data_IF_371261151525
#
_entry.id   IF_371261151525
#
_cell.length_a   1.000
_cell.length_b   1.000
_cell.length_c   1.000
_cell.angle_alpha   90.00
_cell.angle_beta   90.00
_cell.angle_gamma   90.00
#
_symmetry.space_group_name_H-M   'P 1'
#
loop_
_entity.id
_entity.type
_entity.pdbx_description
1 polymer ?
#
# COMPACT_ATOMS: atom_id res chain seq x y z
N UNK A 1 -12.55 21.62 -16.83
CA UNK A 1 -11.26 21.34 -15.90
C UNK A 1 -11.26 22.55 -15.18
N UNK A 2 -11.66 22.80 -13.78
CA UNK A 2 -10.85 23.92 -12.70
C UNK A 2 -9.32 23.28 -12.16
N UNK A 3 -8.48 24.42 -12.69
CA UNK A 3 -6.90 24.06 -12.54
C UNK A 3 -6.71 24.37 -10.95
N UNK A 4 -7.67 25.11 -10.52
CA UNK A 4 -7.97 25.03 -9.01
C UNK A 4 -8.11 24.66 -8.03
N UNK A 5 -9.07 23.05 -8.74
CA UNK A 5 -9.60 21.62 -8.42
C UNK A 5 -8.39 20.72 -7.58
N UNK A 6 -6.94 20.55 -8.06
CA UNK A 6 -6.22 20.08 -8.05
C UNK A 6 -5.41 20.27 -7.03
N UNK A 7 -5.10 21.88 -6.50
CA UNK A 7 -4.38 22.66 -5.59
C UNK A 7 -4.97 22.23 -4.33
N UNK A 8 -6.54 22.64 -4.75
CA UNK A 8 -7.80 22.79 -3.34
C UNK A 8 -7.65 20.86 -2.81
N UNK A 9 -7.72 20.08 -3.61
CA UNK A 9 -7.68 18.61 -2.69
C UNK A 9 -6.19 18.40 -2.42
N UNK A 10 -5.01 18.46 -2.91
CA UNK A 10 -3.62 18.49 -1.99
C UNK A 10 -3.54 19.24 -1.38
N UNK A 11 -4.40 19.82 -0.51
CA UNK A 11 -4.81 20.38 0.62
C UNK A 11 -5.60 20.41 1.55
N UNK A 12 -6.36 19.25 1.21
CA UNK A 12 -7.22 19.06 1.90
C UNK A 12 -6.98 18.37 2.93
N UNK A 13 -7.48 18.09 4.15
CA UNK A 13 -7.01 17.13 4.98
C UNK A 13 -7.09 15.73 5.20
N UNK A 14 -7.75 15.73 4.36
CA UNK A 14 -8.78 14.29 4.09
C UNK A 14 -8.19 13.63 2.72
N UNK A 15 -8.29 14.61 1.88
CA UNK A 15 -8.02 14.20 0.13
C UNK A 15 -6.74 13.95 0.07
N UNK A 16 -5.77 14.55 0.72
CA UNK A 16 -4.37 15.04 0.15
C UNK A 16 -3.86 13.79 0.38
N UNK A 17 -4.22 12.69 1.52
CA UNK A 17 -3.77 11.41 1.76
C UNK A 17 -3.69 10.74 0.67
N UNK A 18 -4.75 10.70 -0.39
CA UNK A 18 -5.13 9.53 -1.59
C UNK A 18 -4.43 9.94 -2.41
N UNK A 19 -3.39 11.21 -2.30
CA UNK A 19 -2.84 11.68 -3.33
C UNK A 19 -1.18 10.89 -3.71
N UNK A 20 -1.02 9.39 -2.80
CA UNK A 20 -0.63 8.40 -2.54
C UNK A 20 -0.91 6.99 -3.35
N UNK A 21 -2.04 7.30 -3.43
CA UNK A 21 -2.80 6.34 -4.16
C UNK A 21 -2.53 6.44 -5.46
N UNK A 22 -2.13 7.35 -5.79
CA UNK A 22 -1.87 7.46 -7.48
C UNK A 22 -0.20 6.97 -7.95
N UNK A 23 0.69 7.35 -6.93
CA UNK A 23 1.71 6.75 -7.09
C UNK A 23 1.14 5.08 -6.87
N UNK A 24 0.88 4.46 -5.90
CA UNK A 24 0.72 3.32 -5.75
C UNK A 24 0.11 3.03 -6.89
N UNK A 25 -0.63 3.01 -7.96
CA UNK A 25 -1.16 2.51 -9.20
C UNK A 25 0.55 2.79 -10.17
N UNK A 26 1.05 3.52 -9.89
CA UNK A 26 2.02 3.30 -11.33
C UNK A 26 3.24 2.19 -10.94
N UNK A 27 3.42 1.83 -9.87
CA UNK A 27 4.51 0.77 -8.96
C UNK A 27 3.16 0.16 -9.69
N UNK A 28 1.81 -0.64 -9.42
CA UNK A 28 1.61 -1.79 -10.23
C UNK A 28 1.90 -1.54 -11.61
N UNK A 29 1.58 -0.65 -11.73
CA UNK A 29 1.18 -0.42 -13.84
C UNK A 29 2.83 -1.13 -14.03
N UNK A 30 3.70 -0.70 -13.47
CA UNK A 30 4.84 -1.21 -13.29
C UNK A 30 5.46 -2.74 -13.48
N UNK A 31 4.55 -3.04 -12.57
CA UNK A 31 4.78 -4.80 -11.85
C UNK A 31 3.98 -5.28 -12.92
N UNK A 32 2.87 -5.14 -13.27
CA UNK A 32 2.41 -5.75 -14.30
C UNK A 32 2.74 -5.46 -15.79
N UNK A 33 3.29 -4.53 -16.10
CA UNK A 33 4.53 -4.19 -17.24
C UNK A 33 5.74 -5.35 -17.15
N UNK A 34 6.28 -5.39 -15.77
CA UNK A 34 7.07 -6.32 -15.99
C UNK A 34 6.56 -7.88 -16.06
N UNK A 35 5.13 -8.23 -15.27
CA UNK A 35 4.91 -9.40 -15.39
C UNK A 35 4.28 -10.13 -17.09
N UNK A 36 3.60 -9.21 -17.29
CA UNK A 36 2.73 -9.63 -18.95
C UNK A 36 3.32 -8.62 -20.38
N UNK A 37 4.14 -7.85 -20.26
CA UNK A 37 4.76 -7.18 -21.00
C UNK A 37 6.54 -7.78 -21.73
N UNK A 38 6.93 -7.89 -20.33
CA UNK A 38 8.20 -8.43 -20.87
C UNK A 38 8.95 -10.09 -21.35
N UNK A 39 7.84 -11.31 -21.11
CA UNK A 39 8.02 -12.52 -21.49
C UNK A 39 7.63 -11.77 -23.15
N UNK A 40 6.86 -10.92 -24.18
CA UNK A 40 6.40 -10.73 -25.34
C UNK A 40 7.34 -9.77 -25.74
N UNK A 41 8.17 -9.28 -24.93
CA UNK A 41 8.87 -7.73 -25.37
C UNK A 41 10.11 -8.01 -25.90
N UNK A 42 10.64 -7.07 -26.49
CA UNK A 42 12.41 -7.34 -26.86
C UNK A 42 12.96 -6.72 -25.75
N UNK A 43 14.59 -6.76 -25.52
CA UNK A 43 15.40 -6.36 -24.17
C UNK A 43 15.32 -4.82 -23.81
N UNK A 44 14.95 -3.83 -24.75
CA UNK A 44 14.16 -2.31 -24.57
C UNK A 44 13.46 -2.01 -23.39
N UNK A 45 12.41 -3.35 -22.94
CA UNK A 45 11.48 -3.31 -22.24
C UNK A 45 11.96 -3.27 -20.94
N UNK A 46 13.44 -3.99 -20.47
CA UNK A 46 14.08 -4.52 -19.41
C UNK A 46 14.67 -3.39 -19.10
N UNK A 47 15.32 -2.55 -20.15
CA UNK A 47 15.98 -1.69 -19.54
C UNK A 47 15.31 -0.02 -19.36
N UNK A 48 13.70 -0.20 -20.27
CA UNK A 48 13.08 1.48 -19.14
C UNK A 48 12.33 1.24 -18.15
N UNK A 49 12.16 -0.65 -17.77
CA UNK A 49 11.40 -0.65 -16.22
C UNK A 49 12.77 -0.50 -15.18
N UNK A 50 14.13 -0.50 -15.81
CA UNK A 50 14.73 -0.55 -14.83
C UNK A 50 15.35 1.40 -14.63
N UNK A 51 15.07 2.17 -15.57
CA UNK A 51 14.86 3.01 -15.35
C UNK A 51 13.80 3.75 -15.05
N UNK A 52 12.60 3.40 -15.29
CA UNK A 52 11.56 3.66 -14.60
C UNK A 52 11.30 3.56 -13.27
N UNK A 53 11.60 2.36 -12.82
CA UNK A 53 12.12 2.10 -11.10
C UNK A 53 12.61 2.99 -11.07
N UNK A 54 13.88 3.93 -10.35
CA UNK A 54 14.46 4.02 -10.17
C UNK A 54 13.72 6.05 -10.29
N UNK A 55 13.28 6.10 -11.57
CA UNK A 55 12.73 7.48 -11.76
C UNK A 55 11.38 7.45 -10.62
N UNK A 56 10.80 6.03 -10.32
CA UNK A 56 9.56 6.20 -10.25
C UNK A 56 10.17 6.22 -8.40
N UNK A 57 11.08 6.27 -7.43
CA UNK A 57 11.33 5.69 -6.58
C UNK A 57 12.15 7.29 -5.84
N UNK A 58 12.65 7.91 -7.35
CA UNK A 58 13.21 9.41 -6.74
C UNK A 58 11.76 10.21 -6.64
N UNK A 59 10.84 9.98 -7.71
CA UNK A 59 9.34 10.73 -7.47
C UNK A 59 8.59 10.66 -5.97
N UNK A 60 8.65 9.58 -5.86
CA UNK A 60 7.83 9.38 -4.86
C UNK A 60 8.73 9.50 -3.37
N UNK A 61 10.05 9.39 -3.48
CA UNK A 61 10.75 10.36 -2.20
C UNK A 61 10.41 11.56 -2.60
N UNK A 62 9.97 12.44 -3.15
CA UNK A 62 10.14 13.62 -3.29
C UNK A 62 8.41 14.02 -2.49
N UNK A 63 7.61 13.40 -3.04
CA UNK A 63 6.25 13.10 -2.80
C UNK A 63 6.48 12.85 -1.70
N UNK A 64 6.71 12.16 -1.00
CA UNK A 64 6.37 11.42 0.87
C UNK A 64 7.10 12.62 1.36
N UNK A 65 8.01 13.26 1.40
CA UNK A 65 8.82 14.41 1.94
C UNK A 65 7.84 15.76 1.88
N UNK A 66 7.70 16.51 0.62
CA UNK A 66 6.88 17.02 0.42
C UNK A 66 5.18 17.39 1.10
N UNK A 67 4.80 16.41 1.25
CA UNK A 67 3.62 15.99 1.44
C UNK A 67 2.98 15.85 2.87
N UNK A 68 4.72 15.05 3.22
CA UNK A 68 4.70 15.02 5.07
C UNK A 68 5.12 16.78 5.63
N UNK A 69 5.58 17.30 4.81
CA UNK A 69 6.15 18.53 5.45
C UNK A 69 5.13 19.33 4.99
N UNK A 70 3.85 19.14 4.27
CA UNK A 70 2.72 20.33 4.29
C UNK A 70 1.76 19.55 5.40
N UNK A 71 1.50 18.45 5.83
CA UNK A 71 0.78 18.04 6.74
C UNK A 71 1.00 18.34 7.72
N UNK A 72 2.25 18.20 8.40
CA UNK A 72 2.77 18.71 9.76
C UNK A 72 3.32 20.51 9.96
N UNK A 73 3.14 21.44 8.97
CA UNK A 73 2.95 22.42 8.73
C UNK A 73 1.54 23.42 8.50
N UNK A 74 1.09 22.61 7.50
CA UNK A 74 -0.61 23.33 7.38
C UNK A 74 -2.02 22.91 8.37
N UNK A 75 -1.71 21.42 8.79
CA UNK A 75 -3.04 20.23 9.27
C UNK A 75 -2.57 20.53 10.75
N UNK A 76 -3.70 20.38 11.53
CA UNK A 76 -3.77 19.96 12.85
C UNK A 76 -4.82 18.84 13.29
N UNK A 77 -3.55 17.65 12.99
CA UNK A 77 -4.67 16.26 12.79
C UNK A 77 -4.76 15.63 14.42
N UNK A 78 -5.66 15.60 15.07
CA UNK A 78 -5.74 14.56 16.31
C UNK A 78 -5.71 13.68 15.81
N UNK A 79 -5.07 12.52 17.35
CA UNK A 79 -4.96 11.09 17.36
C UNK A 79 -5.67 10.75 17.30
N UNK A 80 -6.95 10.96 17.97
CA UNK A 80 -8.53 10.95 18.08
C UNK A 80 -9.01 10.34 16.33
N UNK A 81 -8.54 10.78 15.04
CA UNK A 81 -9.17 11.07 14.04
C UNK A 81 -8.45 10.19 13.36
N UNK A 82 -7.30 9.85 14.03
CA UNK A 82 -6.02 8.79 13.09
C UNK A 82 -6.65 7.26 12.29
N UNK A 83 -6.58 7.41 11.28
CA UNK A 83 -6.58 5.98 10.16
C UNK A 83 -5.91 5.83 9.74
N UNK A 84 -6.15 4.88 9.10
CA UNK A 84 -5.04 4.15 8.50
C UNK A 84 -4.45 4.60 6.89
N UNK A 85 -5.81 5.40 6.62
CA UNK A 85 -5.03 6.38 5.53
C UNK A 85 -4.10 7.24 5.10
N UNK A 86 -3.77 7.63 6.45
CA UNK A 86 -2.81 8.99 6.56
C UNK A 86 -1.02 8.26 6.42
N UNK A 87 -0.78 6.51 6.20
CA UNK A 87 0.14 6.50 5.72
C UNK A 87 0.50 5.86 4.06
N UNK A 88 -0.96 6.38 3.49
CA UNK A 88 -1.07 6.88 1.57
C UNK A 88 0.22 7.44 1.11
N UNK A 89 0.80 8.47 1.62
CA UNK A 89 1.45 9.72 1.15
C UNK A 89 3.28 7.92 1.19
N UNK A 90 3.42 7.69 1.81
CA UNK A 90 4.19 6.52 2.26
C UNK A 90 4.36 5.29 1.52
N UNK A 91 2.93 5.07 1.45
CA UNK A 91 2.53 3.52 0.72
C UNK A 91 3.09 3.21 -0.70
N UNK A 92 4.04 4.22 -1.56
CA UNK A 92 4.57 4.10 -2.62
C UNK A 92 5.75 3.34 -1.89
N UNK A 93 6.36 3.49 -1.14
CA UNK A 93 7.68 2.51 -0.61
C UNK A 93 7.46 0.98 0.23
N UNK A 94 6.33 0.81 0.49
CA UNK A 94 5.64 -0.73 1.04
C UNK A 94 5.69 -1.31 -0.58
N UNK A 95 5.44 -0.66 -1.57
CA UNK A 95 5.42 -1.33 -3.08
C UNK A 95 6.60 -1.26 -4.00
N UNK A 96 7.34 -0.84 -3.37
CA UNK A 96 9.03 -0.66 -4.34
C UNK A 96 9.54 -1.78 -3.84
N UNK A 97 9.25 -2.60 -2.74
CA UNK A 97 9.77 -3.76 -2.18
C UNK A 97 9.38 -4.75 -3.23
N UNK A 98 7.97 -5.29 -3.31
CA UNK A 98 7.58 -6.00 -4.44
C UNK A 98 7.90 -5.84 -5.74
N UNK A 99 7.68 -4.44 -5.79
CA UNK A 99 8.26 -4.44 -7.29
C UNK A 99 9.81 -4.49 -8.24
N UNK A 100 10.65 -4.86 -6.92
CA UNK A 100 12.11 -4.36 -6.90
C UNK A 100 12.39 -6.27 -7.26
N UNK A 101 11.09 -6.92 -6.33
CA UNK A 101 11.51 -8.56 -6.85
C UNK A 101 10.97 -9.13 -7.86
N UNK A 102 10.28 -8.82 -8.89
CA UNK A 102 9.58 -8.92 -10.23
C UNK A 102 10.69 -8.33 -11.21
N UNK A 103 11.14 -7.32 -10.80
CA UNK A 103 12.28 -6.66 -12.05
C UNK A 103 13.47 -6.95 -11.68
N UNK A 104 14.42 -7.52 -10.90
CA UNK A 104 15.86 -8.32 -10.65
C UNK A 104 16.22 -8.83 -11.66
N UNK A 105 14.84 -10.15 -11.40
CA UNK A 105 15.39 -11.32 -12.26
C UNK A 105 15.84 -10.81 -13.62
N UNK A 106 14.86 -10.55 -14.31
CA UNK A 106 15.09 -10.01 -15.83
C UNK A 106 16.11 -9.23 -16.02
N UNK A 107 16.73 -8.36 -15.00
CA UNK A 107 17.66 -7.56 -15.35
C UNK A 107 19.45 -8.15 -15.45
N UNK A 108 19.98 -7.38 -16.09
CA UNK A 108 21.40 -8.07 -16.19
C UNK A 108 22.36 -7.81 -14.48
N UNK A 109 23.03 -8.89 -14.75
CA UNK A 109 23.62 -9.17 -13.03
C UNK A 109 24.43 -7.82 -12.37
N UNK A 110 24.73 -6.79 -13.16
CA UNK A 110 25.26 -5.50 -12.95
C UNK A 110 24.32 -4.50 -12.54
N UNK A 111 22.49 -4.97 -12.46
CA UNK A 111 21.76 -4.22 -12.58
C UNK A 111 20.66 -4.64 -11.85
N UNK A 112 20.65 -5.78 -11.73
CA UNK A 112 19.65 -6.78 -10.72
C UNK A 112 19.46 -6.45 -9.25
N UNK A 113 20.81 -6.91 -9.01
CA UNK A 113 21.47 -6.26 -7.53
C UNK A 113 21.07 -4.99 -6.74
N UNK A 114 21.77 -3.74 -7.56
CA UNK A 114 21.42 -2.48 -7.29
C UNK A 114 19.59 -2.30 -7.23
N UNK A 115 19.01 -3.23 -7.84
CA UNK A 115 17.57 -3.15 -7.88
C UNK A 115 17.08 -4.16 -6.36
N UNK A 116 17.73 -4.95 -6.33
CA UNK A 116 17.35 -5.98 -5.04
C UNK A 116 17.74 -4.89 -3.66
N UNK A 117 18.78 -4.23 -3.84
CA UNK A 117 19.39 -3.56 -2.65
C UNK A 117 17.99 -2.22 -2.70
N UNK A 118 18.21 -2.40 -3.77
CA UNK A 118 16.91 -0.53 -3.31
C UNK A 118 16.10 -1.15 -2.72
N UNK A 119 15.19 -2.09 -3.18
CA UNK A 119 13.78 -2.98 -3.15
C UNK A 119 13.83 -2.89 -1.89
N UNK A 120 15.06 -3.64 -0.89
CA UNK A 120 14.89 -3.41 0.10
C UNK A 120 14.95 -2.08 1.05
N UNK A 121 16.07 -1.23 0.72
CA UNK A 121 16.01 -0.14 1.41
C UNK A 121 15.00 1.10 1.11
N UNK A 122 13.81 0.31 0.19
CA UNK A 122 12.86 1.43 -0.01
C UNK A 122 11.67 1.06 0.69
N UNK A 123 11.45 -0.70 0.70
CA UNK A 123 10.57 -1.37 1.60
C UNK A 123 10.72 -1.01 3.25
N UNK A 124 12.21 -0.98 3.60
CA UNK A 124 11.94 -0.69 5.26
C UNK A 124 11.90 0.36 5.32
N UNK A 125 12.39 2.03 4.41
CA UNK A 125 11.88 2.87 4.97
C UNK A 125 10.27 3.09 4.48
N UNK A 126 9.52 2.58 3.97
CA UNK A 126 8.07 2.44 4.41
C UNK A 126 7.40 1.78 5.42
N UNK A 127 7.81 0.65 5.65
CA UNK A 127 7.91 -0.08 7.39
C UNK A 127 8.16 0.41 8.44
N UNK A 128 9.26 1.41 8.28
CA UNK A 128 9.65 2.09 8.90
C UNK A 128 8.73 3.29 10.06
N UNK A 129 7.91 3.79 8.85
CA UNK A 129 6.61 5.22 8.49
C UNK A 129 5.73 4.18 9.01
N UNK A 130 5.33 3.11 8.62
CA UNK A 130 3.84 2.20 8.96
C UNK A 130 4.17 1.83 10.22
N UNK A 131 5.22 1.53 10.98
CA UNK A 131 5.33 1.00 12.18
C UNK A 131 5.31 2.39 12.79
N UNK A 132 5.45 3.42 12.97
CA UNK A 132 5.06 4.52 13.42
C UNK A 132 3.69 4.58 13.43
N UNK A 133 2.96 5.14 12.21
CA UNK A 133 1.70 5.15 11.71
C UNK A 133 0.70 3.93 12.76
N UNK A 134 1.20 2.72 12.64
CA UNK A 134 0.73 1.86 13.43
C UNK A 134 0.86 1.96 14.91
N UNK A 135 1.27 2.41 15.35
CA UNK A 135 1.97 3.18 16.89
C UNK A 135 0.13 3.89 17.13
N UNK A 136 0.39 5.54 16.48
CA UNK A 136 -1.20 5.84 16.45
C UNK A 136 -2.31 5.54 16.30
N UNK A 137 -2.05 4.72 14.85
CA UNK A 137 -3.61 3.97 14.89
C UNK A 137 -4.53 3.22 15.89
N UNK A 138 -2.82 2.00 16.58
CA UNK A 138 -3.60 1.27 18.03
C UNK A 138 -3.83 2.04 19.29
N UNK A 139 -2.81 3.39 19.66
CA UNK A 139 -3.47 4.59 20.38
C UNK A 139 -5.15 4.94 20.24
N UNK A 140 -4.87 5.50 18.77
CA UNK A 140 -6.79 5.98 18.56
C UNK A 140 -7.44 5.07 18.71
N UNK A 141 -7.27 3.72 18.20
CA UNK A 141 -7.99 2.37 18.59
C UNK A 141 -8.88 1.90 20.27
N UNK A 142 -7.80 2.38 21.14
CA UNK A 142 -7.58 2.39 22.36
C UNK A 142 -8.54 3.22 22.98
N UNK A 143 -8.61 4.61 22.65
CA UNK A 143 -8.62 5.85 23.19
C UNK A 143 -9.99 6.56 22.64
N UNK A 144 -10.64 5.75 21.37
CA UNK A 144 -11.84 6.01 20.84
C UNK A 144 -12.75 5.29 20.45
N UNK A 145 -13.87 5.73 19.74
CA UNK A 145 -14.79 4.37 18.93
C UNK A 145 -14.13 3.56 17.74
N UNK A 146 -14.73 2.49 17.48
CA UNK A 146 -13.92 2.00 16.45
C UNK A 146 -14.82 3.37 15.07
N UNK A 147 -14.17 3.26 13.95
CA UNK A 147 -14.60 4.37 13.05
C UNK A 147 -15.93 4.19 12.74
N UNK A 148 -16.51 5.53 12.06
CA UNK A 148 -18.07 5.38 11.65
C UNK A 148 -18.18 4.33 11.29
N UNK A 149 -19.51 3.46 10.44
CA UNK A 149 -19.88 2.50 9.28
C UNK A 149 -19.43 2.90 7.82
N UNK A 150 -19.13 3.97 7.76
CA UNK A 150 -18.88 4.43 6.12
C UNK A 150 -17.51 4.49 6.01
N UNK A 151 -16.61 4.68 7.07
CA UNK A 151 -15.07 4.61 6.98
C UNK A 151 -14.71 3.11 7.64
N UNK A 152 -15.12 2.54 7.91
CA UNK A 152 -14.48 0.90 7.94
C UNK A 152 -14.10 0.33 7.20
N UNK A 153 -14.26 0.35 6.05
CA UNK A 153 -13.91 -0.34 4.79
C UNK A 153 -12.29 0.19 4.47
N UNK A 154 -11.99 1.44 5.08
CA UNK A 154 -10.45 1.83 5.22
C UNK A 154 -9.82 0.93 6.61
N UNK A 155 -10.43 0.70 7.13
CA UNK A 155 -9.47 0.05 8.37
C UNK A 155 -8.38 -0.98 7.84
N UNK A 156 -8.97 -1.42 6.58
CA UNK A 156 -8.29 -2.69 5.73
C UNK A 156 -6.91 -2.14 5.41
N UNK A 157 -6.85 -0.75 5.03
CA UNK A 157 -5.55 -0.44 4.82
C UNK A 157 -4.27 -0.51 5.55
N UNK A 158 -4.60 -0.95 6.75
CA UNK A 158 -3.76 -1.49 7.76
C UNK A 158 -3.13 -2.75 7.38
N UNK A 159 -3.80 -3.54 6.96
CA UNK A 159 -3.47 -5.22 6.23
C UNK A 159 -1.99 -4.84 5.58
N UNK A 160 -2.22 -3.78 4.64
CA UNK A 160 -0.77 -3.85 3.51
C UNK A 160 0.35 -3.50 3.99
N UNK A 161 0.77 -2.54 5.20
CA UNK A 161 2.10 -2.47 5.09
C UNK A 161 3.13 -3.83 5.52
N UNK A 162 2.17 -4.35 6.97
CA UNK A 162 2.99 -5.34 7.06
C UNK A 162 2.87 -6.73 6.19
N UNK A 163 1.93 -6.77 5.15
CA UNK A 163 1.45 -7.92 3.89
C UNK A 163 2.67 -7.41 3.16
N UNK A 164 2.85 -6.19 1.86
CA UNK A 164 4.01 -6.18 1.55
C UNK A 164 4.90 -6.10 2.00
N UNK A 165 5.37 -5.63 2.96
CA UNK A 165 6.75 -5.63 3.56
C UNK A 165 6.96 -7.35 3.73
N UNK A 166 6.75 -8.58 4.84
CA UNK A 166 6.09 -9.60 3.91
C UNK A 166 6.28 -10.21 2.81
N UNK A 167 5.90 -9.93 1.68
CA UNK A 167 6.35 -10.08 0.12
C UNK A 167 7.62 -10.11 -0.02
N UNK A 168 7.92 -8.19 0.30
CA UNK A 168 9.25 -8.42 0.01
C UNK A 168 10.21 -9.15 0.62
N UNK A 169 10.33 -9.35 1.74
CA UNK A 169 11.31 -10.03 2.73
C UNK A 169 11.32 -11.57 2.13
N UNK A 170 10.12 -11.74 1.85
CA UNK A 170 10.12 -13.48 1.02
C UNK A 170 10.51 -13.58 -0.44
N UNK A 171 10.28 -12.44 -1.01
CA UNK A 171 10.50 -12.91 -2.37
C UNK A 171 12.19 -12.42 -2.75
N UNK A 172 12.61 -11.14 -2.15
CA UNK A 172 13.54 -10.72 -2.68
C UNK A 172 14.71 -11.79 -1.61
N UNK A 173 14.30 -12.27 -0.60
CA UNK A 173 15.31 -13.44 -0.05
C UNK A 173 15.44 -14.18 -0.75
N UNK A 174 14.03 -15.17 -1.11
CA UNK A 174 14.16 -16.46 -1.95
C UNK A 174 14.65 -16.17 -3.07
N UNK A 175 15.09 -14.72 -4.20
CA UNK A 175 15.98 -14.61 -5.26
C UNK A 175 16.84 -14.58 -5.00
N UNK A 176 17.43 -13.91 -3.91
CA UNK A 176 19.13 -13.69 -3.53
C UNK A 176 20.16 -14.90 -3.96
N UNK A 177 19.75 -15.95 -3.26
CA UNK A 177 20.97 -17.07 -4.64
C UNK A 177 21.34 -16.98 -5.92
N UNK A 178 20.19 -16.44 -6.41
CA UNK A 178 20.23 -16.18 -8.00
C UNK A 178 21.15 -14.68 -8.23
N UNK A 179 20.92 -14.00 -7.48
CA UNK A 179 21.32 -12.27 -8.00
C UNK A 179 22.57 -12.00 -7.27
N UNK A 180 22.82 -12.46 -5.79
CA UNK A 180 24.17 -12.84 -4.81
C UNK A 180 25.28 -12.99 -6.10
N UNK A 181 26.06 -12.36 -6.18
CA UNK A 181 27.44 -12.48 -6.50
C UNK A 181 27.96 -13.98 -5.85
N UNK A 182 29.05 -14.23 -6.29
CA UNK A 182 30.05 -15.31 -5.49
C UNK A 182 30.90 -14.60 -4.43
N UNK A 183 31.20 -14.83 -3.32
CA UNK A 183 32.00 -13.73 -2.51
C UNK A 183 31.16 -12.61 -1.98
N UNK A 184 30.35 -12.37 -2.50
CA UNK A 184 29.45 -11.08 -1.94
C UNK A 184 29.97 -10.78 -0.46
N UNK A 185 30.16 -9.18 -0.48
CA UNK A 185 31.03 -8.81 0.80
C UNK A 185 31.94 -9.35 1.56
N UNK A 186 33.15 -10.03 0.40
CA UNK A 186 34.03 -10.69 0.88
C UNK A 186 33.38 -11.83 1.66
N UNK A 187 32.82 -12.92 2.04
CA UNK A 187 32.32 -13.49 2.60
C UNK A 187 32.22 -15.06 1.62
N UNK A 188 33.31 -15.67 1.95
CA UNK A 188 33.67 -17.18 0.88
C UNK A 188 33.19 -18.30 2.14
N UNK A 189 33.16 -18.52 3.34
CA UNK A 189 32.76 -19.60 3.64
C UNK A 189 31.43 -19.74 4.03
N UNK A 190 30.08 -19.02 3.36
CA UNK A 190 29.03 -19.67 3.18
C UNK A 190 28.24 -18.90 1.80
N UNK A 191 27.27 -19.54 1.07
CA UNK A 191 26.86 -18.78 -0.26
C UNK A 191 25.79 -17.38 0.52
N UNK A 192 26.50 -16.21 0.28
CA UNK A 192 25.65 -15.21 0.84
C UNK A 192 24.23 -15.11 0.91
N UNK A 193 23.75 -15.78 -0.82
CA UNK A 193 22.15 -15.47 -1.12
C UNK A 193 21.53 -16.75 -0.24
N UNK A 194 22.41 -18.28 0.04
CA UNK A 194 21.27 -18.83 1.42
C UNK A 194 21.13 -18.31 2.36
N UNK A 195 22.05 -17.29 2.71
CA UNK A 195 21.97 -16.91 4.51
C UNK A 195 20.87 -15.51 4.22
N UNK A 196 20.77 -14.76 2.74
CA UNK A 196 19.69 -14.00 2.58
C UNK A 196 18.23 -14.46 2.68
N UNK A 197 18.60 -15.48 2.02
CA UNK A 197 17.29 -16.90 1.97
C UNK A 197 17.17 -17.28 3.06
N UNK A 198 17.42 -17.71 3.95
CA UNK A 198 17.41 -18.02 5.56
C UNK A 198 16.77 -17.22 6.90
N UNK A 199 17.19 -15.92 6.49
CA UNK A 199 16.86 -14.55 7.26
C UNK A 199 15.83 -13.64 6.46
N UNK A 200 15.39 -13.92 5.31
CA UNK A 200 14.26 -13.03 4.88
C UNK A 200 13.10 -13.90 4.64
N UNK A 201 12.73 -15.44 4.69
CA UNK A 201 11.44 -16.13 4.69
C UNK A 201 11.13 -16.20 5.73
N UNK A 202 11.84 -16.26 7.43
CA UNK A 202 11.30 -16.27 8.07
C UNK A 202 10.96 -14.49 8.65
N UNK A 203 11.45 -13.86 8.38
CA UNK A 203 11.31 -12.36 8.95
C UNK A 203 9.73 -11.65 7.78
N UNK A 204 10.16 -12.68 6.66
CA UNK A 204 8.73 -12.44 6.38
C UNK A 204 7.13 -13.20 6.65
N UNK A 205 7.47 -14.31 7.29
CA UNK A 205 6.69 -15.00 8.01
C UNK A 205 6.41 -14.56 9.28
N UNK A 206 7.32 -13.60 9.88
CA UNK A 206 7.09 -13.50 11.17
C UNK A 206 6.20 -11.77 10.77
N UNK A 207 6.64 -10.71 9.96
CA UNK A 207 5.66 -9.90 9.64
C UNK A 207 3.73 -10.63 8.92
N UNK A 208 4.14 -11.58 8.01
CA UNK A 208 2.36 -12.16 7.69
C UNK A 208 1.35 -11.97 9.01
N UNK A 209 1.68 -12.35 10.10
CA UNK A 209 0.95 -12.61 10.99
C UNK A 209 -0.06 -11.24 11.47
N UNK A 210 0.80 -10.31 11.16
CA UNK A 210 0.71 -8.85 11.76
C UNK A 210 -0.54 -8.37 10.72
N UNK A 211 -0.59 -8.63 9.29
CA UNK A 211 -0.90 -8.13 8.19
C UNK A 211 -2.48 -9.29 8.86
N UNK A 212 -2.56 -10.33 8.66
CA UNK A 212 -3.98 -11.38 9.03
C UNK A 212 -4.27 -10.63 9.93
N UNK A 213 -4.09 -9.84 11.28
CA UNK A 213 -4.43 -9.69 12.05
C UNK A 213 -5.37 -8.45 11.99
N UNK A 214 -4.71 -7.50 11.72
CA UNK A 214 -5.50 -6.66 10.99
C UNK A 214 -6.85 -6.81 10.08
N UNK A 215 -6.60 -8.12 9.36
CA UNK A 215 -7.62 -8.38 8.19
C UNK A 215 -8.64 -8.74 9.31
N UNK A 216 -8.71 -9.49 10.14
CA UNK A 216 -9.59 -9.98 11.22
C UNK A 216 -10.40 -9.09 11.94
N UNK A 217 -8.99 -8.17 12.30
CA UNK A 217 -10.01 -7.06 12.72
C UNK A 217 -11.05 -6.09 11.92
N UNK A 218 -10.36 -5.67 10.89
CA UNK A 218 -11.15 -5.07 9.88
C UNK A 218 -12.53 -5.77 9.55
N UNK A 219 -12.39 -6.75 9.05
CA UNK A 219 -13.76 -8.07 9.08
C UNK A 219 -14.68 -8.14 9.99
N UNK A 220 -14.25 -8.16 11.11
CA UNK A 220 -15.08 -8.20 12.56
C UNK A 220 -15.96 -6.32 12.57
N UNK A 221 -15.10 -5.17 12.13
CA UNK A 221 -15.48 -4.28 12.39
C UNK A 221 -16.64 -4.05 11.61
N UNK A 222 -16.63 -4.47 9.90
CA UNK A 222 -17.25 -4.41 8.97
C UNK A 222 -18.60 -5.35 9.00
N UNK A 223 -18.52 -6.52 9.46
CA UNK A 223 -19.66 -7.38 9.57
C UNK A 223 -20.49 -7.05 10.60
N UNK A 224 -19.49 -5.77 11.83
CA UNK A 224 -20.89 -5.42 12.67
C UNK A 224 -21.80 -4.49 12.12
N UNK A 225 -20.76 -3.88 11.25
CA UNK A 225 -21.63 -2.23 10.91
C UNK A 225 -22.23 -2.73 9.57
N UNK A 226 -22.34 -3.62 8.69
CA UNK A 226 -22.70 -4.07 7.56
C UNK A 226 -23.82 -3.52 7.16
N UNK A 227 -25.27 -3.50 8.45
CA UNK A 227 -26.13 -2.86 7.60
C UNK A 227 -26.17 -1.50 7.29
N UNK A 228 -25.16 -0.88 8.09
CA UNK A 228 -25.68 0.73 8.11
C UNK A 228 -24.60 0.97 7.12
N UNK A 229 -23.68 0.53 6.49
CA UNK A 229 -22.38 0.82 5.60
C UNK A 229 -23.19 0.93 3.84
N UNK A 230 -22.97 2.25 3.98
CA UNK A 230 -23.08 3.06 2.62
C UNK A 230 -21.92 2.63 1.54
N UNK A 231 -22.21 2.80 0.35
CA UNK A 231 -20.74 2.61 -0.86
C UNK A 231 -20.29 4.01 -0.75
N UNK A 232 -18.99 3.51 -0.64
CA UNK A 232 -18.35 4.96 -0.34
C UNK A 232 -16.34 4.17 -1.42
N UNK A 233 -16.23 4.91 -2.53
CA UNK A 233 -14.60 4.51 -3.07
C UNK A 233 -13.59 4.08 -1.81
N UNK A 234 -13.80 4.37 -0.82
CA UNK A 234 -12.92 3.73 0.32
C UNK A 234 -13.48 2.21 0.67
N UNK A 235 -14.26 1.52 -0.04
CA UNK A 235 -14.75 -0.26 -0.31
C UNK A 235 -13.52 -0.58 -1.23
N UNK A 236 -12.95 0.39 -2.34
CA UNK A 236 -11.97 -0.56 -2.48
C UNK A 236 -10.86 -0.93 -1.42
N UNK A 237 -10.77 -0.18 -0.61
CA UNK A 237 -9.61 -0.81 0.85
C UNK A 237 -10.13 -2.75 0.85
N UNK A 238 -10.95 -3.19 0.88
CA UNK A 238 -11.36 -4.70 0.48
C UNK A 238 -10.52 -5.56 -0.41
N UNK A 239 -9.35 -4.85 -1.09
CA UNK A 239 -9.06 -5.49 -2.43
C UNK A 239 -7.50 -4.91 -2.45
N UNK A 240 -7.42 -4.02 -1.99
CA UNK A 240 -6.12 -3.53 -2.55
C UNK A 240 -5.02 -4.47 -1.62
N UNK A 241 -5.25 -3.81 -0.06
CA UNK A 241 -4.21 -4.49 1.02
C UNK A 241 -4.22 -6.43 0.45
N UNK A 242 -5.18 -6.48 0.78
CA UNK A 242 -5.44 -8.33 0.54
C UNK A 242 -4.91 -8.72 -0.51
N UNK A 243 -4.54 -8.33 -1.80
CA UNK A 243 -3.71 -8.89 -2.57
C UNK A 243 -2.53 -8.96 -1.85
N UNK A 244 -1.94 -7.89 -1.39
CA UNK A 244 -0.40 -7.85 -0.77
C UNK A 244 -0.25 -9.48 -0.12
N UNK A 245 -1.25 -9.34 1.10
CA UNK A 245 -1.78 -10.33 1.98
C UNK A 245 -1.50 -11.42 1.55
N UNK A 246 -2.30 -11.81 0.27
CA UNK A 246 -2.16 -13.12 -0.23
C UNK A 246 -1.10 -13.27 -1.28
N UNK A 247 -0.70 -12.50 -1.78
CA UNK A 247 0.78 -12.67 -2.59
C UNK A 247 1.90 -13.11 -1.68
N UNK A 248 2.02 -12.11 -0.06
CA UNK A 248 3.03 -12.92 0.72
C UNK A 248 2.33 -13.87 0.81
N UNK A 249 1.12 -14.75 1.20
CA UNK A 249 1.20 -15.91 1.64
C UNK A 249 1.40 -17.01 0.48
N UNK A 250 1.12 -16.69 -0.73
CA UNK A 250 1.37 -17.49 -2.15
C UNK A 250 2.80 -17.58 -2.11
N UNK A 251 4.40 -16.81 -1.89
CA UNK A 251 5.33 -16.92 -2.17
C UNK A 251 5.76 -17.54 -0.56
N UNK A 252 5.18 -17.80 0.89
CA UNK A 252 5.43 -18.27 2.08
C UNK A 252 5.21 -19.83 1.64
N UNK A 253 3.92 -20.01 1.00
CA UNK A 253 3.34 -21.40 0.77
C UNK A 253 4.41 -22.24 -0.41
N UNK A 254 5.28 -21.28 -1.54
CA UNK A 254 5.97 -21.84 -2.60
C UNK A 254 7.17 -22.16 -2.23
N UNK A 255 7.75 -21.08 -1.14
CA UNK A 255 9.00 -21.44 -0.59
C UNK A 255 8.77 -22.70 0.60
N UNK A 256 7.92 -22.58 1.25
CA UNK A 256 8.04 -23.78 2.09
C UNK A 256 7.24 -24.84 1.87
N UNK A 257 7.26 -25.27 0.33
CA UNK A 257 6.51 -26.29 -0.39
C UNK A 257 5.38 -26.74 0.26
N UNK A 258 4.16 -25.77 1.14
CA UNK A 258 3.30 -26.34 1.91
C UNK A 258 1.87 -26.32 0.65
N UNK A 259 1.17 -27.73 0.35
CA UNK A 259 0.30 -27.63 -0.49
C UNK A 259 -1.30 -26.89 0.80
N UNK A 260 -1.56 -27.10 1.84
CA UNK A 260 -2.22 -26.47 2.85
C UNK A 260 -1.87 -25.06 2.40
N UNK A 261 -0.84 -24.05 2.52
CA UNK A 261 -1.02 -22.52 2.14
C UNK A 261 -1.14 -22.90 1.04
N UNK A 262 -0.67 -23.61 -0.10
CA UNK A 262 -1.46 -23.22 -1.38
C UNK A 262 -3.18 -23.53 -1.77
N UNK A 263 -3.21 -24.31 -0.91
CA UNK A 263 -4.95 -24.46 -0.50
C UNK A 263 -5.51 -23.13 -0.18
N UNK A 264 -5.01 -23.24 0.47
CA UNK A 264 -5.71 -21.43 1.55
C UNK A 264 -5.30 -20.04 0.67
N UNK A 265 -4.45 -19.91 -0.12
CA UNK A 265 -4.05 -19.08 -1.08
C UNK A 265 -4.79 -19.07 -2.13
N UNK A 266 -5.37 -20.25 -2.68
CA UNK A 266 -6.00 -20.52 -3.56
C UNK A 266 -7.30 -19.95 -3.65
N UNK A 267 -8.15 -20.52 -2.27
CA UNK A 267 -9.28 -19.99 -1.55
C UNK A 267 -9.35 -18.35 -1.33
N UNK A 268 -8.26 -17.78 -0.68
CA UNK A 268 -8.05 -16.30 -0.82
C UNK A 268 -8.21 -15.36 -2.18
N UNK A 269 -7.51 -16.52 -2.86
CA UNK A 269 -7.51 -15.61 -5.01
C UNK A 269 -8.97 -15.47 -4.87
N UNK A 270 -9.65 -16.63 -4.99
CA UNK A 270 -10.91 -16.77 -5.59
C UNK A 270 -11.73 -15.84 -4.99
N UNK A 271 -11.67 -15.47 -3.12
CA UNK A 271 -12.88 -14.72 -2.66
C UNK A 271 -12.37 -13.10 -3.37
N UNK A 272 -10.60 -12.43 -3.36
CA UNK A 272 -10.24 -12.08 -3.99
C UNK A 272 -11.20 -11.16 -5.22
N UNK A 273 -10.83 -12.18 -6.37
CA UNK A 273 -11.39 -11.74 -7.35
C UNK A 273 -13.01 -11.64 -7.64
N UNK A 274 -13.58 -12.11 -6.64
CA UNK A 274 -15.24 -12.25 -6.32
C UNK A 274 -15.59 -10.54 -5.81
N UNK A 275 -14.97 -10.25 -4.71
CA UNK A 275 -14.89 -9.67 -4.14
C UNK A 275 -14.68 -7.99 -5.11
N UNK A 276 -13.43 -8.53 -6.54
CA UNK A 276 -13.02 -7.24 -6.99
C UNK A 276 -14.46 -6.64 -8.12
N UNK A 277 -15.00 -7.83 -8.30
CA UNK A 277 -15.95 -7.97 -9.45
C UNK A 277 -17.42 -6.96 -8.32
N UNK A 278 -17.53 -7.58 -7.13
CA UNK A 278 -18.58 -6.82 -6.85
C UNK A 278 -18.35 -5.37 -6.38
N UNK A 279 -16.95 -4.96 -5.92
CA UNK A 279 -16.97 -3.76 -5.84
C UNK A 279 -16.87 -2.95 -6.91
N UNK A 280 -16.19 -3.18 -8.13
CA UNK A 280 -16.59 -2.63 -9.33
C UNK A 280 -17.93 -2.91 -9.97
N UNK A 281 -18.53 -3.64 -9.39
CA UNK A 281 -20.14 -3.65 -9.83
C UNK A 281 -20.74 -2.42 -9.41
N UNK A 282 -20.49 -2.13 -7.75
CA UNK A 282 -20.65 -1.41 -6.94
C UNK A 282 -20.90 0.08 -7.26
N UNK A 283 -19.26 0.23 -7.84
CA UNK A 283 -18.62 1.36 -8.27
C UNK A 283 -19.39 2.01 -9.65
N UNK A 284 -19.54 1.14 -10.69
CA UNK A 284 -20.31 1.47 -11.62
C UNK A 284 -21.77 1.86 -11.47
N UNK A 285 -22.67 1.20 -10.38
CA UNK A 285 -23.56 1.38 -9.76
C UNK A 285 -23.93 3.34 -9.42
N UNK A 286 -22.76 3.23 -8.56
CA UNK A 286 -22.79 4.40 -7.76
C UNK A 286 -22.43 5.72 -8.86
N UNK A 287 -21.46 5.44 -9.82
CA UNK A 287 -21.62 6.47 -10.88
C UNK A 287 -23.00 6.80 -11.54
N UNK A 288 -23.58 5.87 -11.99
CA UNK A 288 -24.72 5.73 -12.47
C UNK A 288 -25.74 6.52 -11.58
N UNK A 289 -25.96 6.20 -10.50
CA UNK A 289 -26.95 6.55 -9.35
C UNK A 289 -26.40 8.19 -9.26
N UNK A 290 -25.59 8.63 -9.46
CA UNK A 290 -24.67 9.99 -9.32
C UNK A 290 -24.32 10.32 -7.73
N UNK A 291 -24.04 9.33 -7.34
CA UNK A 291 -23.81 9.20 -6.11
C UNK A 291 -22.09 9.31 -5.58
N UNK A 292 -21.10 9.48 -6.56
CA UNK A 292 -19.66 9.09 -6.80
C UNK A 292 -19.34 9.61 -8.42
N UNK A 293 -18.43 10.89 -7.96
CA UNK A 293 -18.00 11.91 -8.90
C UNK A 293 -19.16 13.01 -9.33
N UNK A 294 -19.84 13.29 -8.59
CA UNK A 294 -20.89 13.88 -8.97
C UNK A 294 -21.12 15.18 -7.85
N UNK A 295 -20.56 16.81 -8.14
CA UNK A 295 -21.09 18.13 -7.67
C UNK A 295 -21.78 17.86 -6.41
N UNK A 296 -22.00 17.78 -5.34
CA UNK A 296 -22.57 18.16 -4.12
C UNK A 296 -23.15 16.92 -3.91
N UNK A 297 -22.99 15.71 -4.26
CA UNK A 297 -23.13 14.36 -4.10
C UNK A 297 -21.52 13.48 -3.54
N UNK A 298 -20.89 14.24 -3.90
CA UNK A 298 -19.30 13.24 -3.57
C UNK A 298 -18.99 13.26 -1.99
N UNK A 299 -18.10 12.71 -1.67
CA UNK A 299 -17.78 12.08 -0.20
C UNK A 299 -17.47 13.45 1.05
N UNK A 300 -16.66 14.26 0.18
CA UNK A 300 -16.08 15.34 0.73
C UNK A 300 -17.17 16.76 1.02
N UNK A 301 -18.25 16.27 0.43
CA UNK A 301 -19.58 17.62 0.52
C UNK A 301 -19.69 18.15 1.94
N UNK A 302 -19.70 17.38 2.85
CA UNK A 302 -19.68 17.64 4.24
C UNK A 302 -18.48 18.60 5.00
N UNK A 303 -17.47 18.46 4.21
CA UNK A 303 -16.49 19.05 4.50
C UNK A 303 -16.15 20.61 3.89
N UNK A 304 -16.82 20.35 2.64
CA UNK A 304 -16.99 21.81 1.78
C UNK A 304 -17.79 22.35 2.65
N UNK A 305 -18.87 21.79 3.73
CA UNK A 305 -20.01 22.94 4.04
C UNK A 305 -19.48 23.26 5.94
N UNK A 306 -18.57 22.63 6.05
CA UNK A 306 -17.95 22.55 7.51
C UNK A 306 -16.75 24.03 7.65
N UNK A 307 -16.46 23.94 6.34
CA UNK A 307 -15.01 24.93 5.93
C UNK A 307 -15.53 26.28 6.31
N UNK A 308 -16.46 27.05 5.85
CA UNK A 308 -16.75 28.34 6.24
C UNK A 308 -16.99 28.62 7.73
N UNK A 309 -17.85 27.63 8.04
CA UNK A 309 -18.35 27.61 9.43
C UNK A 309 -17.14 27.67 10.67
N UNK A 310 -16.30 26.56 10.41
CA UNK A 310 -14.96 26.57 10.54
C UNK A 310 -13.92 27.76 11.10
N UNK A 311 -13.81 28.31 9.55
CA UNK A 311 -13.63 29.64 9.49
C UNK A 311 -14.38 30.69 10.38
N UNK A 312 -15.45 31.09 10.15
CA UNK A 312 -15.69 32.25 11.36
C UNK A 312 -15.96 31.44 12.85
N UNK A 313 -15.37 30.31 13.20
CA UNK A 313 -15.40 30.14 14.57
C UNK A 313 -13.84 30.40 14.90
N UNK A 314 -13.04 30.55 13.85
CA UNK A 314 -11.49 30.49 13.77
C UNK A 314 -11.34 32.18 13.93
N UNK A 315 -12.11 32.95 13.34
CA UNK A 315 -12.07 34.21 13.55
C UNK A 315 -12.67 34.81 14.48
N UNK A 316 -13.63 34.14 15.08
CA UNK A 316 -14.34 34.63 16.56
C UNK A 316 -13.02 34.52 17.85
N UNK A 317 -12.95 33.48 17.63
CA UNK A 317 -11.23 33.25 18.82
C UNK A 317 -10.36 34.40 18.70
N UNK A 318 -10.08 34.90 17.44
CA UNK A 318 -8.76 36.40 17.60
C UNK A 318 -9.19 37.27 17.79
N UNK A 319 -10.64 37.37 17.65
CA UNK A 319 -11.46 39.00 18.28
C UNK A 319 -11.61 38.67 19.75
#
# INVERSE_FOLDING_TARGET
MSPRALGLSLHHPRESFFFGTFWVSIAFILYNTQLYGVPSCGPWLVRTLEILFWLYAGCALLVVVFQYHVIFDEEQLPVAEAMPAWLLPAYPFLVLGPLAAVLEYSQPPDRGLPIMIGGITFAGFGWSIAFIMYTLYFTRLINSEIPPERERPGMFLAVGPAAYTSNTLVALGSDAPKILPPAYLGIDSVPAGDVWKAIGVPAGIFLWLLGFWFFALGSISVIYGWKKMEFSLVCWSFIFPQVGLTIAAIQIGEVLESDGIRGVTSAMSILLVTGWFLVAAATVRGVWERKVLWSGMDEDVDDIEARPADEEFAKKRRD
#
